data_IF_590760282814
#
_entry.id   IF_590760282814
#
_cell.length_a   1.000
_cell.length_b   1.000
_cell.length_c   1.000
_cell.angle_alpha   90.00
_cell.angle_beta   90.00
_cell.angle_gamma   90.00
#
_symmetry.space_group_name_H-M   'P 1'
#
loop_
_entity.id
_entity.type
_entity.pdbx_description
1 polymer ?
#
# COMPACT_ATOMS: atom_id res chain seq x y z
N UNK A 1 4.31 14.41 20.68
CA UNK A 1 5.01 15.67 19.68
C UNK A 1 6.03 15.37 18.55
N UNK A 2 6.81 14.09 18.51
CA UNK A 2 7.58 13.46 17.95
C UNK A 2 6.76 12.68 16.66
N UNK A 3 5.43 12.18 16.81
CA UNK A 3 4.20 11.35 16.70
C UNK A 3 3.29 11.69 15.54
N UNK A 4 2.81 13.04 15.44
CA UNK A 4 2.63 13.60 14.00
C UNK A 4 3.78 13.50 12.81
N UNK A 5 4.84 12.94 12.86
CA UNK A 5 5.44 13.03 11.69
C UNK A 5 5.41 11.61 11.25
N UNK A 6 5.17 10.59 11.98
CA UNK A 6 5.24 9.42 11.43
C UNK A 6 3.89 8.86 11.27
N UNK A 7 3.46 9.41 11.96
CA UNK A 7 1.73 8.22 12.04
C UNK A 7 1.47 8.63 10.27
N UNK A 8 1.11 9.30 9.55
CA UNK A 8 0.41 9.18 7.97
C UNK A 8 1.54 8.99 7.02
N UNK A 9 2.45 8.19 7.33
CA UNK A 9 3.77 8.12 6.64
C UNK A 9 3.47 8.31 4.94
N UNK A 10 2.24 6.87 4.61
CA UNK A 10 2.25 6.44 3.79
C UNK A 10 1.32 7.77 2.83
N UNK A 11 0.34 8.30 3.65
CA UNK A 11 -0.42 9.54 2.73
C UNK A 11 0.65 10.60 2.60
N UNK A 12 1.45 11.04 3.62
CA UNK A 12 2.67 11.63 2.86
C UNK A 12 3.47 10.99 1.68
N UNK A 13 3.83 10.19 1.66
CA UNK A 13 4.69 9.43 0.79
C UNK A 13 4.07 9.16 -0.78
N UNK A 14 2.71 9.06 -0.66
CA UNK A 14 1.85 9.14 -1.73
C UNK A 14 1.75 10.52 -2.73
N UNK A 15 1.36 11.37 -1.24
CA UNK A 15 1.48 12.75 -2.09
C UNK A 15 2.88 13.43 -2.89
N UNK A 16 3.83 12.88 -1.79
CA UNK A 16 5.27 13.51 -2.61
C UNK A 16 5.19 12.70 -3.53
N UNK A 17 4.93 11.28 -4.30
CA UNK A 17 5.12 10.11 -5.42
C UNK A 17 4.15 11.32 -6.37
N UNK A 18 3.22 11.63 -6.33
CA UNK A 18 1.97 12.39 -6.39
C UNK A 18 2.69 13.57 -7.48
N UNK A 19 3.08 14.16 -6.43
CA UNK A 19 3.88 15.06 -7.03
C UNK A 19 5.18 15.37 -7.77
N UNK A 20 6.01 14.67 -7.89
CA UNK A 20 7.09 13.94 -8.50
C UNK A 20 6.43 13.67 -9.99
N UNK A 21 5.80 12.79 -10.14
CA UNK A 21 5.18 12.27 -11.08
C UNK A 21 4.39 13.56 -11.69
N UNK A 22 3.53 14.45 -10.86
CA UNK A 22 2.90 15.33 -11.57
C UNK A 22 4.21 15.99 -12.51
N UNK A 23 4.62 16.85 -11.81
CA UNK A 23 6.31 17.44 -12.39
C UNK A 23 7.21 16.99 -13.15
N UNK A 24 7.66 15.51 -12.99
CA UNK A 24 7.79 15.21 -14.63
C UNK A 24 7.52 14.82 -15.79
N UNK A 25 6.02 14.57 -15.68
CA UNK A 25 5.23 14.51 -16.54
C UNK A 25 5.18 15.81 -17.58
N UNK A 26 5.36 16.69 -16.69
CA UNK A 26 5.24 18.37 -17.43
C UNK A 26 6.58 18.78 -17.65
N UNK A 27 7.60 17.83 -17.41
CA UNK A 27 8.90 18.21 -18.02
C UNK A 27 9.22 17.85 -18.90
N UNK A 28 8.68 16.48 -19.45
CA UNK A 28 9.39 15.12 -20.04
C UNK A 28 7.79 14.29 -20.58
N UNK A 29 7.79 14.89 -21.74
CA UNK A 29 6.66 14.67 -22.75
C UNK A 29 6.37 13.02 -22.72
N UNK A 30 7.65 12.15 -23.05
CA UNK A 30 7.41 10.58 -22.98
C UNK A 30 7.06 10.30 -21.56
N UNK A 31 5.95 9.34 -20.77
CA UNK A 31 6.05 8.80 -19.93
C UNK A 31 6.57 7.76 -19.81
N UNK A 32 7.56 6.79 -20.68
CA UNK A 32 8.57 6.11 -20.39
C UNK A 32 9.87 6.64 -19.88
N UNK A 33 10.54 7.66 -20.56
CA UNK A 33 11.00 8.73 -20.45
C UNK A 33 11.59 9.20 -18.71
N UNK A 34 10.25 9.92 -18.36
CA UNK A 34 9.80 10.10 -17.36
C UNK A 34 9.59 9.40 -16.32
N UNK A 35 9.60 8.34 -16.16
CA UNK A 35 9.21 7.51 -15.04
C UNK A 35 10.67 7.06 -15.05
N UNK A 36 11.56 6.63 -15.96
CA UNK A 36 12.93 6.07 -15.75
C UNK A 36 13.79 7.17 -15.25
N UNK A 37 13.43 8.70 -15.76
CA UNK A 37 14.33 9.58 -15.22
C UNK A 37 14.49 9.87 -13.85
N UNK A 38 13.24 10.12 -13.27
CA UNK A 38 12.42 10.38 -12.59
C UNK A 38 12.55 9.50 -11.63
N UNK A 39 12.43 8.26 -11.41
CA UNK A 39 12.74 7.02 -10.88
C UNK A 39 14.36 7.06 -10.42
N UNK A 40 15.36 7.64 -11.44
CA UNK A 40 17.00 7.27 -11.12
C UNK A 40 17.11 8.38 -10.34
N UNK A 41 16.59 9.72 -10.54
CA UNK A 41 17.07 10.77 -9.55
C UNK A 41 16.24 10.08 -7.99
N UNK A 42 15.03 9.72 -7.97
CA UNK A 42 15.18 9.28 -6.80
C UNK A 42 15.56 8.78 -5.97
N UNK A 43 16.13 6.99 -6.42
CA UNK A 43 16.94 6.46 -6.43
C UNK A 43 18.57 6.77 -6.09
N UNK A 44 18.82 7.83 -6.60
CA UNK A 44 19.93 8.67 -6.19
C UNK A 44 19.94 9.42 -5.28
N UNK A 45 19.24 9.64 -4.09
CA UNK A 45 18.81 10.57 -3.42
C UNK A 45 18.95 9.44 -2.41
N UNK A 46 20.21 9.98 -1.24
CA UNK A 46 20.52 9.05 -0.35
C UNK A 46 19.38 9.63 0.78
N UNK A 47 18.76 9.12 1.50
CA UNK A 47 17.94 9.39 2.66
C UNK A 47 16.78 9.78 2.23
N UNK A 48 16.09 8.81 2.08
CA UNK A 48 14.14 8.73 1.68
C UNK A 48 13.43 9.27 2.86
N UNK A 49 14.26 9.26 4.02
CA UNK A 49 13.76 8.96 5.74
C UNK A 49 12.86 8.04 5.97
N UNK A 50 12.10 8.64 6.44
CA UNK A 50 11.15 7.76 7.09
C UNK A 50 9.87 7.29 6.06
N UNK A 51 10.28 8.37 4.98
CA UNK A 51 8.95 7.96 4.11
C UNK A 51 9.82 7.08 2.63
N UNK A 52 10.73 6.64 2.55
CA UNK A 52 11.18 5.74 1.40
C UNK A 52 10.53 5.76 0.08
N UNK A 53 10.44 7.58 -0.48
CA UNK A 53 10.16 7.68 -1.57
C UNK A 53 10.34 6.82 -2.43
N UNK A 54 11.99 6.95 -2.71
CA UNK A 54 12.62 5.67 -3.85
C UNK A 54 12.01 4.83 -4.49
N UNK A 55 11.36 3.47 -3.53
CA UNK A 55 10.85 2.83 -3.94
C UNK A 55 9.13 2.54 -3.97
N UNK A 56 8.13 3.49 -3.07
CA UNK A 56 7.30 3.28 -3.86
C UNK A 56 6.94 4.50 -5.14
N UNK A 57 7.86 5.09 -5.65
CA UNK A 57 7.43 6.26 -6.78
C UNK A 57 7.43 4.85 -7.55
N UNK A 58 8.45 3.85 -7.65
CA UNK A 58 8.45 2.90 -8.73
C UNK A 58 7.11 2.09 -8.75
N UNK A 59 6.27 1.86 -7.49
CA UNK A 59 5.32 1.41 -7.78
C UNK A 59 3.94 2.27 -8.43
N UNK A 60 4.07 3.79 -7.72
CA UNK A 60 3.04 4.28 -8.28
C UNK A 60 3.21 4.89 -10.00
N UNK A 61 4.57 4.60 -10.15
CA UNK A 61 4.30 4.57 -11.61
C UNK A 61 3.88 3.49 -12.71
N UNK A 62 4.17 1.66 -11.63
CA UNK A 62 3.49 0.92 -11.97
C UNK A 62 1.84 1.38 -12.17
N UNK A 63 1.22 1.52 -10.95
CA UNK A 63 -0.16 1.95 -10.71
C UNK A 63 -0.42 2.83 -12.13
N UNK A 64 -0.12 3.85 -12.59
CA UNK A 64 0.07 4.82 -13.32
C UNK A 64 -0.06 4.07 -15.11
N UNK A 65 1.16 2.83 -15.05
CA UNK A 65 1.02 2.79 -16.21
C UNK A 65 -0.03 1.14 -16.81
N UNK A 66 -0.20 0.93 -15.58
CA UNK A 66 -1.50 -0.30 -15.44
C UNK A 66 -2.57 0.19 -15.17
N UNK A 67 -3.27 1.18 -14.94
CA UNK A 67 -4.46 2.22 -15.44
C UNK A 67 -4.39 2.93 -16.76
N UNK A 68 -3.24 3.25 -17.40
CA UNK A 68 -3.14 3.61 -18.69
C UNK A 68 -3.08 2.48 -19.88
N UNK A 69 -2.99 1.32 -19.90
CA UNK A 69 -2.79 0.23 -20.23
C UNK A 69 -4.29 -1.12 -19.20
N UNK A 70 -5.09 -0.23 -18.79
CA UNK A 70 -6.18 -1.29 -18.23
C UNK A 70 -6.80 -1.80 -19.13
N UNK A 71 -7.26 -1.89 -20.06
CA UNK A 71 -8.02 -2.63 -21.05
C UNK A 71 -7.26 -3.87 -21.31
N UNK A 72 -5.78 -3.58 -22.21
CA UNK A 72 -5.15 -4.65 -22.08
C UNK A 72 -4.89 -5.81 -21.07
N UNK A 73 -4.80 -5.05 -19.54
CA UNK A 73 -4.79 -5.83 -18.12
C UNK A 73 -6.25 -6.55 -18.56
N UNK A 74 -7.16 -5.96 -18.14
CA UNK A 74 -8.38 -6.47 -18.26
C UNK A 74 -9.01 -7.84 -18.98
N UNK A 75 -7.88 -7.83 -20.28
CA UNK A 75 -8.40 -8.94 -21.08
C UNK A 75 -7.50 -9.83 -20.75
N UNK A 76 -6.21 -9.90 -20.13
CA UNK A 76 -5.11 -10.68 -19.77
C UNK A 76 -5.46 -11.23 -18.63
N UNK A 77 -6.37 -10.48 -17.55
CA UNK A 77 -6.07 -10.50 -16.21
C UNK A 77 -5.74 -12.42 -15.44
N UNK A 78 -6.50 -12.79 -16.38
CA UNK A 78 -6.46 -14.43 -15.75
C UNK A 78 -5.31 -14.58 -15.82
N UNK A 79 -4.50 -14.57 -16.71
CA UNK A 79 -3.31 -15.24 -17.34
C UNK A 79 -2.17 -14.45 -16.30
N UNK A 80 -2.22 -13.11 -16.46
CA UNK A 80 -1.56 -12.36 -15.38
C UNK A 80 -1.34 -12.85 -14.26
N UNK A 81 -2.62 -13.02 -13.16
CA UNK A 81 -2.73 -13.54 -12.10
C UNK A 81 -2.28 -14.51 -12.14
N UNK A 82 -2.32 -15.85 -12.96
CA UNK A 82 -1.93 -17.31 -12.47
C UNK A 82 -0.09 -17.03 -13.10
N UNK A 83 0.10 -16.39 -13.88
CA UNK A 83 1.78 -16.08 -14.17
C UNK A 83 2.52 -15.42 -12.45
N UNK A 84 1.52 -14.25 -12.18
CA UNK A 84 2.07 -13.88 -10.80
C UNK A 84 2.00 -14.82 -9.59
N UNK A 85 0.42 -15.58 -9.80
CA UNK A 85 0.49 -16.78 -8.65
C UNK A 85 2.69 -17.39 -8.71
N UNK A 86 2.63 -18.01 -10.20
CA UNK A 86 3.47 -19.11 -10.11
C UNK A 86 5.14 -18.09 -9.96
N UNK A 87 5.11 -16.90 -9.97
CA UNK A 87 6.70 -16.23 -9.59
C UNK A 87 5.95 -15.56 -8.07
N UNK A 88 5.86 -15.40 -7.69
CA UNK A 88 5.19 -15.42 -6.16
C UNK A 88 5.67 -16.46 -5.75
N UNK A 89 4.78 -17.27 -5.90
CA UNK A 89 5.42 -18.63 -4.85
C UNK A 89 6.85 -19.35 -5.03
N UNK A 90 7.15 -19.26 -6.43
CA UNK A 90 8.49 -19.60 -6.87
C UNK A 90 9.56 -18.54 -5.42
N UNK A 91 9.07 -17.51 -6.18
CA UNK A 91 10.18 -16.28 -4.54
C UNK A 91 10.54 -16.46 -3.68
N UNK A 92 9.31 -16.90 -2.94
CA UNK A 92 8.83 -17.26 -1.82
C UNK A 92 9.69 -18.13 -1.27
N UNK A 93 9.22 -19.57 -1.90
CA UNK A 93 10.06 -20.81 -1.92
C UNK A 93 11.40 -20.83 -1.66
N UNK A 94 12.35 -19.99 -2.61
CA UNK A 94 13.39 -19.55 -2.90
C UNK A 94 14.21 -18.35 -1.91
N UNK A 95 13.18 -18.39 -0.46
CA UNK A 95 13.49 -17.34 0.35
C UNK A 95 13.85 -15.66 0.04
N UNK A 96 13.18 -15.35 -0.61
CA UNK A 96 13.35 -13.86 -1.61
C UNK A 96 12.35 -12.70 -0.89
N UNK A 97 11.45 -13.25 -0.01
CA UNK A 97 10.13 -12.46 0.67
C UNK A 97 10.73 -12.08 1.99
N UNK A 98 11.56 -11.24 2.26
CA UNK A 98 11.95 -10.06 3.11
C UNK A 98 10.90 -9.12 2.61
N UNK A 99 10.89 -8.32 4.22
CA UNK A 99 10.61 -6.98 4.10
C UNK A 99 11.48 -6.24 3.44
N UNK A 100 11.11 -5.12 3.06
CA UNK A 100 12.13 -4.43 1.74
C UNK A 100 12.82 -3.25 3.64
N UNK A 101 13.94 -3.55 3.43
CA UNK A 101 14.86 -2.81 4.57
C UNK A 101 15.01 -0.95 3.85
N UNK A 102 15.48 -0.44 4.78
CA UNK A 102 15.63 1.13 4.44
C UNK A 102 16.72 1.15 3.20
N UNK A 103 16.40 1.44 2.02
CA UNK A 103 16.74 1.54 0.26
C UNK A 103 17.85 2.60 1.25
N UNK A 104 19.34 2.55 1.16
CA UNK A 104 20.18 3.45 0.82
C UNK A 104 21.19 3.38 0.13
N UNK A 105 21.92 4.25 0.17
CA UNK A 105 22.50 5.09 -1.39
C UNK A 105 23.91 3.69 -1.40
N UNK A 106 24.21 3.12 -0.18
CA UNK A 106 25.25 2.08 -0.06
C UNK A 106 24.53 0.50 -0.26
N UNK A 107 22.98 0.49 0.19
CA UNK A 107 22.46 -0.83 -0.45
C UNK A 107 22.47 -1.03 -2.24
N UNK A 108 21.81 0.12 -2.48
CA UNK A 108 21.71 0.59 -4.24
C UNK A 108 23.62 0.05 -4.73
N UNK A 109 24.47 0.63 -4.46
CA UNK A 109 26.05 0.51 -4.82
C UNK A 109 26.30 -1.15 -4.97
N UNK A 110 25.97 -1.81 -3.53
CA UNK A 110 26.72 -3.16 -3.31
C UNK A 110 26.11 -3.96 -3.29
N UNK A 111 24.24 -4.08 -3.60
CA UNK A 111 23.22 -4.79 -3.90
C UNK A 111 22.65 -4.67 -4.64
N UNK A 112 22.23 -3.96 -6.09
CA UNK A 112 21.41 -3.49 -6.56
C UNK A 112 20.56 -4.90 -7.38
N UNK A 113 20.94 -6.27 -7.27
CA UNK A 113 20.02 -7.10 -7.86
C UNK A 113 19.04 -7.32 -6.94
N UNK A 114 19.24 -6.84 -5.63
CA UNK A 114 18.16 -7.70 -4.14
C UNK A 114 17.18 -6.58 -4.44
N UNK A 115 17.79 -5.18 -4.73
CA UNK A 115 16.03 -4.15 -4.93
C UNK A 115 15.11 -4.29 -5.79
N UNK A 116 15.90 -4.85 -6.94
CA UNK A 116 15.22 -5.47 -8.43
C UNK A 116 14.60 -6.50 -8.25
N UNK A 117 15.02 -7.85 -7.36
CA UNK A 117 13.81 -8.41 -6.97
C UNK A 117 13.03 -8.54 -6.33
N UNK A 118 13.57 -7.96 -4.40
CA UNK A 118 12.03 -7.48 -4.05
C UNK A 118 11.20 -6.49 -4.69
N UNK A 119 11.45 -5.80 -5.39
CA UNK A 119 10.49 -5.11 -6.51
C UNK A 119 9.69 -6.06 -7.00
N UNK A 120 10.09 -6.79 -7.66
CA UNK A 120 9.66 -8.43 -8.83
C UNK A 120 8.57 -8.96 -7.70
N UNK A 121 8.73 -9.58 -6.45
CA UNK A 121 8.07 -9.75 -5.84
C UNK A 121 6.95 -9.06 -5.52
N UNK A 122 7.35 -8.21 -4.60
CA UNK A 122 6.04 -6.84 -4.58
C UNK A 122 4.54 -6.77 -5.73
N UNK A 123 5.65 -6.27 -6.76
CA UNK A 123 4.42 -6.86 -7.91
C UNK A 123 3.99 -7.97 -8.44
N UNK A 124 4.65 -8.69 -8.23
CA UNK A 124 3.86 -10.01 -8.63
C UNK A 124 2.82 -10.13 -7.43
N UNK A 125 3.09 -10.26 -5.87
CA UNK A 125 2.10 -10.29 -4.83
C UNK A 125 1.59 -9.06 -5.13
N UNK A 126 1.06 -7.73 -5.24
CA UNK A 126 0.01 -6.66 -6.09
C UNK A 126 -0.65 -7.42 -6.83
N UNK A 127 -0.20 -7.99 -8.25
CA UNK A 127 -0.63 -8.38 -9.39
C UNK A 127 -1.51 -9.72 -9.00
N UNK A 128 -0.69 -10.47 -8.14
CA UNK A 128 -2.00 -11.86 -8.05
C UNK A 128 -3.10 -11.00 -6.75
N UNK A 129 -2.79 -10.12 -5.69
CA UNK A 129 -3.91 -9.33 -4.76
C UNK A 129 -4.89 -8.88 -5.78
N UNK A 130 -4.69 -7.93 -6.55
CA UNK A 130 -5.77 -7.49 -7.64
C UNK A 130 -6.30 -8.58 -8.91
N UNK A 131 -5.73 -9.44 -9.28
CA UNK A 131 -6.09 -10.38 -9.99
C UNK A 131 -7.63 -11.45 -9.25
N UNK A 132 -7.12 -11.45 -8.48
CA UNK A 132 -8.49 -12.49 -7.20
C UNK A 132 -9.20 -11.71 -7.17
N UNK A 133 -8.96 -10.27 -6.19
CA UNK A 133 -9.99 -9.68 -6.01
C UNK A 133 -10.91 -9.75 -7.39
N UNK A 134 -10.37 -9.34 -8.40
CA UNK A 134 -11.00 -9.02 -9.64
C UNK A 134 -12.11 -10.33 -9.84
N UNK A 135 -11.43 -11.60 -9.71
CA UNK A 135 -12.07 -12.54 -10.37
C UNK A 135 -13.14 -13.24 -8.89
N UNK A 136 -13.13 -12.59 -7.60
CA UNK A 136 -14.05 -12.29 -6.34
C UNK A 136 -15.32 -11.81 -6.69
N UNK A 137 -14.86 -10.83 -7.30
CA UNK A 137 -15.96 -9.76 -7.66
C UNK A 137 -16.64 -10.26 -9.07
N UNK A 138 -15.88 -10.96 -10.28
CA UNK A 138 -16.27 -11.49 -11.18
C UNK A 138 -17.64 -12.87 -11.06
N UNK A 139 -17.34 -13.61 -10.40
CA UNK A 139 -17.64 -14.77 -9.82
C UNK A 139 -18.82 -14.83 -8.64
N UNK A 140 -18.64 -13.91 -8.07
CA UNK A 140 -19.62 -13.73 -6.66
C UNK A 140 -20.56 -12.66 -7.46
N UNK A 141 -22.28 -12.99 -7.94
CA UNK A 141 -23.27 -12.45 -8.21
C UNK A 141 -23.25 -11.17 -6.88
N UNK A 142 -23.91 -10.06 -7.44
CA UNK A 142 -24.20 -9.30 -6.80
C UNK A 142 -24.46 -9.74 -5.47
N UNK A 143 -24.02 -9.29 -4.71
CA UNK A 143 -24.14 -10.06 -2.92
C UNK A 143 -23.87 -9.44 -2.12
N UNK A 144 -25.19 -9.26 -1.18
CA UNK A 144 -24.68 -8.33 0.42
C UNK A 144 -23.71 -7.92 0.58
N UNK A 145 -22.82 -8.97 1.08
CA UNK A 145 -21.43 -8.96 1.30
C UNK A 145 -20.34 -8.41 0.44
N UNK A 146 -19.96 -8.16 -0.85
CA UNK A 146 -19.40 -7.51 -1.56
C UNK A 146 -19.72 -5.96 -1.67
N UNK A 147 -21.03 -5.70 -1.73
CA UNK A 147 -21.74 -4.45 -1.94
C UNK A 147 -21.12 -3.71 -0.46
N UNK A 148 -21.81 -4.63 1.03
CA UNK A 148 -21.03 -4.27 2.18
C UNK A 148 -19.45 -4.10 2.42
N UNK A 149 -18.92 -4.63 1.79
CA UNK A 149 -17.19 -4.91 1.76
C UNK A 149 -16.75 -3.44 0.59
N UNK A 150 -17.36 -3.00 -0.46
CA UNK A 150 -17.01 -2.19 -1.32
C UNK A 150 -17.40 -0.92 -0.73
N UNK A 151 -18.66 -0.67 0.38
CA UNK A 151 -18.89 0.22 1.11
C UNK A 151 -18.32 0.76 2.20
N UNK A 152 -17.22 -0.38 2.63
CA UNK A 152 -16.24 0.11 3.47
C UNK A 152 -15.05 0.52 3.19
N UNK A 153 -14.63 -0.26 1.87
CA UNK A 153 -13.73 0.06 0.92
C UNK A 153 -13.86 2.18 0.72
N UNK A 154 -14.62 2.34 1.07
CA UNK A 154 -14.77 3.51 0.33
C UNK A 154 -14.09 4.75 1.51
N UNK A 155 -14.33 4.36 2.76
CA UNK A 155 -14.18 4.66 3.93
C UNK A 155 -12.93 4.64 4.73
N UNK A 156 -11.83 3.69 3.44
CA UNK A 156 -10.18 3.85 3.63
C UNK A 156 -9.67 4.38 3.79
N UNK A 157 -9.43 5.78 3.68
CA UNK A 157 -8.68 6.97 4.04
C UNK A 157 -9.05 7.11 5.89
N UNK A 158 -10.40 7.60 5.81
CA UNK A 158 -10.79 7.86 7.30
C UNK A 158 -10.09 6.20 8.28
N UNK A 159 -10.37 4.90 7.67
CA UNK A 159 -9.99 4.11 8.56
C UNK A 159 -8.76 4.13 8.76
N UNK A 160 -7.78 4.26 7.76
CA UNK A 160 -6.50 4.71 7.80
C UNK A 160 -6.48 5.56 9.15
N UNK A 161 -6.12 6.82 9.28
CA UNK A 161 -6.32 7.74 9.76
C UNK A 161 -6.36 7.60 11.52
N UNK A 162 -7.94 6.97 11.59
CA UNK A 162 -8.28 6.50 12.78
C UNK A 162 -7.53 5.29 13.35
N UNK A 163 -7.14 4.36 12.19
CA UNK A 163 -6.15 3.50 12.80
C UNK A 163 -4.76 3.78 13.59
N UNK A 164 -4.13 4.34 12.81
CA UNK A 164 -3.20 5.45 13.06
C UNK A 164 -3.42 5.96 14.62
N UNK A 165 -4.51 6.18 15.26
CA UNK A 165 -4.72 6.80 16.23
C UNK A 165 -4.71 5.97 17.48
N UNK A 166 -5.89 5.03 16.67
CA UNK A 166 -6.17 3.79 17.42
C UNK A 166 -5.15 3.12 18.10
N UNK A 167 -4.04 2.70 17.18
CA UNK A 167 -3.27 2.22 17.37
C UNK A 167 -1.98 2.51 17.84
N UNK A 168 -1.44 3.78 17.84
CA UNK A 168 -0.97 4.53 18.74
C UNK A 168 -1.06 4.63 20.36
N UNK A 169 -2.70 5.34 19.88
CA UNK A 169 -3.02 5.15 22.01
C UNK A 169 -3.23 4.30 22.22
N UNK A 170 -3.61 3.04 21.48
CA UNK A 170 -4.42 1.36 22.65
C UNK A 170 -2.97 0.94 22.46
N UNK A 171 -1.91 0.23 21.19
CA UNK A 171 -1.14 -0.45 21.29
C UNK A 171 0.28 -0.23 22.49
N UNK A 172 0.73 1.17 23.20
CA UNK A 172 1.03 1.66 23.88
C UNK A 172 0.39 1.32 24.87
N UNK A 173 -0.53 1.10 25.31
CA UNK A 173 -1.49 1.10 26.49
C UNK A 173 -1.46 -0.48 26.74
N UNK A 174 -1.83 -1.41 25.99
CA UNK A 174 -1.66 -2.72 26.33
C UNK A 174 -0.30 -3.42 26.09
N UNK A 175 0.54 -4.19 27.59
CA UNK A 175 1.29 -4.81 27.56
C UNK A 175 1.28 -6.69 26.91
N UNK A 176 0.04 -6.74 26.08
CA UNK A 176 -0.18 -7.65 25.42
C UNK A 176 0.38 -7.32 23.84
N UNK A 177 0.23 -6.49 23.22
CA UNK A 177 0.62 -6.48 22.30
C UNK A 177 2.10 -5.76 21.73
N UNK A 178 2.69 -5.91 23.01
CA UNK A 178 4.33 -5.78 23.33
C UNK A 178 5.06 -7.41 23.02
N UNK A 179 4.58 -8.19 22.67
CA UNK A 179 4.98 -9.90 22.85
C UNK A 179 6.12 -9.58 21.96
N UNK A 180 7.49 -10.23 22.11
CA UNK A 180 8.33 -10.13 21.99
C UNK A 180 8.57 -11.65 21.44
N UNK A 181 9.13 -12.20 20.46
CA UNK A 181 9.31 -13.11 19.62
C UNK A 181 7.70 -14.26 19.88
N UNK A 182 6.81 -13.75 18.88
CA UNK A 182 5.72 -14.75 18.33
C UNK A 182 6.31 -15.78 17.34
N UNK A 183 5.85 -16.71 17.77
CA UNK A 183 6.22 -18.04 16.88
C UNK A 183 5.63 -17.68 15.11
N UNK A 184 5.78 -18.30 14.42
CA UNK A 184 5.47 -18.54 13.01
C UNK A 184 3.96 -18.40 12.58
N UNK A 185 3.57 -19.33 13.60
CA UNK A 185 1.80 -19.84 13.40
C UNK A 185 0.99 -18.30 14.15
N UNK A 186 1.79 -17.72 15.13
CA UNK A 186 0.70 -16.90 15.64
C UNK A 186 0.93 -15.28 14.98
N UNK A 187 2.20 -15.02 14.12
CA UNK A 187 2.29 -14.06 13.38
C UNK A 187 1.38 -14.31 11.99
N UNK A 188 0.86 -15.41 11.64
CA UNK A 188 0.54 -16.19 10.29
C UNK A 188 -0.75 -15.86 10.67
N UNK A 189 -1.47 -15.99 11.88
CA UNK A 189 -3.23 -16.46 12.23
C UNK A 189 -3.55 -15.00 13.24
N UNK A 190 -2.72 -14.89 13.92
CA UNK A 190 -3.29 -13.34 15.05
C UNK A 190 -3.25 -12.34 14.73
N UNK A 191 -1.68 -11.87 14.35
CA UNK A 191 -1.91 -10.39 13.17
C UNK A 191 -2.71 -10.07 12.11
N UNK A 192 -3.33 -11.02 11.55
CA UNK A 192 -4.52 -11.02 10.55
C UNK A 192 -5.75 -10.54 11.33
N UNK A 193 -6.08 -11.02 12.09
CA UNK A 193 -7.33 -11.63 12.55
C UNK A 193 -7.51 -9.95 13.62
N UNK A 194 -5.84 -9.38 14.57
CA UNK A 194 -6.12 -7.99 14.99
C UNK A 194 -6.18 -7.28 13.95
N UNK A 195 -5.67 -7.18 13.16
CA UNK A 195 -5.55 -6.32 11.65
C UNK A 195 -6.93 -6.30 11.57
N UNK A 196 -7.97 -7.17 10.97
CA UNK A 196 -9.47 -7.33 10.63
C UNK A 196 -9.96 -6.05 11.92
N UNK A 197 -10.03 -6.77 13.39
CA UNK A 197 -10.43 -6.32 13.95
C UNK A 197 -10.26 -4.69 14.32
N UNK A 198 -9.42 -4.37 13.80
CA UNK A 198 -9.15 -3.17 14.25
C UNK A 198 -9.42 -2.17 12.99
N UNK A 199 -9.49 -2.87 11.77
CA UNK A 199 -10.63 -2.21 10.69
C UNK A 199 -11.85 -1.93 11.11
N UNK A 200 -12.53 -3.11 11.69
CA UNK A 200 -14.05 -3.12 12.08
C UNK A 200 -14.03 -1.93 13.07
N UNK A 201 -13.11 -1.63 14.02
CA UNK A 201 -13.39 -0.57 14.52
C UNK A 201 -13.03 0.85 14.64
N UNK A 202 -12.22 0.76 13.72
CA UNK A 202 -12.01 2.18 12.84
C UNK A 202 -13.17 2.40 11.70
N UNK A 203 -13.67 1.63 11.11
CA UNK A 203 -14.49 2.22 10.09
C UNK A 203 -16.00 2.64 11.28
N UNK A 204 -16.43 1.78 12.26
CA UNK A 204 -17.13 2.28 13.42
C UNK A 204 -17.43 3.93 13.44
N UNK A 205 -16.49 3.79 13.97
CA UNK A 205 -15.56 5.06 14.78
C UNK A 205 -15.97 6.43 13.51
N UNK A 206 -15.24 5.86 12.35
CA UNK A 206 -15.48 7.07 11.25
C UNK A 206 -16.72 7.22 11.05
N UNK A 207 -17.45 6.22 10.49
CA UNK A 207 -18.91 6.61 10.50
C UNK A 207 -19.54 7.20 11.40
N UNK A 208 -19.02 7.49 12.73
CA UNK A 208 -19.48 8.00 13.42
C UNK A 208 -19.23 9.41 14.01
N UNK A 209 -17.82 9.78 13.09
CA UNK A 209 -17.39 11.20 13.61
C UNK A 209 -17.62 11.78 12.52
N UNK A 210 -17.53 11.22 11.04
CA UNK A 210 -18.02 11.81 9.88
C UNK A 210 -19.30 12.93 9.89
N UNK A 211 -20.37 12.43 10.60
CA UNK A 211 -21.33 13.60 10.72
C UNK A 211 -20.97 15.31 11.34
N UNK A 212 -19.24 14.74 11.78
CA UNK A 212 -18.77 16.12 12.27
C UNK A 212 -18.38 17.12 11.10
N UNK A 213 -18.81 18.24 10.63
CA UNK A 213 -18.43 18.91 9.70
C UNK A 213 -16.62 19.09 10.10
N UNK A 214 -16.33 19.27 10.73
CA UNK A 214 -15.05 19.57 11.41
C UNK A 214 -13.79 18.62 10.90
N UNK A 215 -14.70 17.43 11.29
CA UNK A 215 -13.53 16.34 11.62
C UNK A 215 -13.59 15.70 10.56
N UNK A 216 -14.88 15.83 9.29
CA UNK A 216 -14.89 15.26 8.14
C UNK A 216 -14.00 16.22 7.28
N UNK A 217 -13.99 16.93 7.57
CA UNK A 217 -12.93 17.99 6.44
C UNK A 217 -11.45 18.00 6.28
N UNK A 218 -11.14 17.95 7.59
CA UNK A 218 -9.65 18.40 8.42
C UNK A 218 -9.34 16.53 8.02
N UNK A 219 -9.71 15.67 8.34
CA UNK A 219 -9.55 14.53 8.56
C UNK A 219 -9.54 13.57 7.68
N UNK A 220 -10.46 13.62 6.73
CA UNK A 220 -11.42 12.66 5.50
C UNK A 220 -11.34 13.53 4.14
N UNK A 221 -10.93 15.08 4.01
CA UNK A 221 -10.27 15.45 2.85
C UNK A 221 -11.85 15.61 2.56
N UNK A 222 -13.48 15.54 3.28
CA UNK A 222 -14.49 16.61 3.35
C UNK A 222 -15.11 14.96 2.47
N UNK A 223 -14.98 14.10 2.15
CA UNK A 223 -15.22 12.81 1.09
C UNK A 223 -16.65 12.24 1.44
N UNK A 224 -17.02 12.32 3.08
CA UNK A 224 -18.08 12.00 3.56
C UNK A 224 -19.44 12.97 3.98
N UNK A 225 -19.34 13.90 3.87
CA UNK A 225 -20.71 14.75 4.86
C UNK A 225 -22.05 14.28 3.64
N UNK A 226 -22.82 13.39 4.03
CA UNK A 226 -23.96 12.93 3.41
C UNK A 226 -24.90 14.12 4.42
#
# INVERSE_FOLDING_TARGET
MRELYGGVWFLKCLFACYIVVYISKKVIHNDAAACAISSIVMLAIPYGGSLMINYYLLFFWTGYFLRKHYQWYDKHTKLITFLSLIVFTLLILLGKGHAVDKVTLQTIISMPTYIVMEYIVGLAGSMLCLGICKTVCSIASPSKMIDELSNIGKYTLGIYVVQIFVLERLAVSIPFLQVSEIGVLEDLVILPIIGIVFTFISYYIVKCTANMWWINNLFYGGQYSQ
#
